data_IF_978663088453
#
_entry.id   IF_978663088453
#
_cell.length_a   1.000
_cell.length_b   1.000
_cell.length_c   1.000
_cell.angle_alpha   90.00
_cell.angle_beta   90.00
_cell.angle_gamma   90.00
#
_symmetry.space_group_name_H-M   'P 1'
#
loop_
_entity.id
_entity.type
_entity.pdbx_description
1 polymer ?
#
# COMPACT_ATOMS: atom_id res chain seq x y z
N UNK A 1 -8.18 -65.61 -45.85
CA UNK A 1 -8.07 -64.82 -44.74
C UNK A 1 -7.33 -63.88 -44.64
N UNK A 2 -8.49 -62.30 -44.58
CA UNK A 2 -7.35 -61.27 -44.59
C UNK A 2 -7.62 -60.61 -43.40
N UNK A 3 -6.59 -60.40 -42.68
CA UNK A 3 -6.41 -59.53 -41.79
C UNK A 3 -6.31 -58.22 -41.54
N UNK A 4 -7.23 -57.87 -41.33
CA UNK A 4 -7.98 -56.31 -40.97
C UNK A 4 -6.97 -55.56 -39.98
N UNK A 5 -6.04 -55.00 -39.95
CA UNK A 5 -5.33 -53.84 -38.92
C UNK A 5 -5.83 -52.97 -38.93
N UNK A 6 -6.52 -52.50 -38.33
CA UNK A 6 -7.17 -51.30 -37.29
C UNK A 6 -5.92 -50.36 -36.52
N UNK A 7 -5.38 -49.17 -37.12
CA UNK A 7 -4.65 -48.15 -36.20
C UNK A 7 -5.85 -47.15 -35.80
N UNK A 8 -5.45 -47.36 -34.62
CA UNK A 8 -6.00 -46.56 -33.48
C UNK A 8 -5.17 -45.17 -33.47
N UNK A 9 -5.26 -44.22 -34.08
CA UNK A 9 -4.94 -42.35 -33.86
C UNK A 9 -5.24 -42.33 -32.79
N UNK A 10 -4.43 -42.12 -31.59
CA UNK A 10 -4.67 -41.36 -30.61
C UNK A 10 -4.50 -40.24 -31.01
N UNK A 11 -5.48 -39.13 -31.24
CA UNK A 11 -5.30 -37.67 -30.84
C UNK A 11 -5.04 -36.91 -29.55
N UNK A 12 -3.64 -36.71 -28.85
CA UNK A 12 -3.89 -36.12 -27.48
C UNK A 12 -3.95 -34.70 -28.14
N UNK A 13 -4.89 -34.27 -27.25
CA UNK A 13 -5.48 -32.83 -27.18
C UNK A 13 -4.57 -32.15 -26.06
N UNK A 14 -3.66 -31.39 -26.68
CA UNK A 14 -2.54 -30.55 -25.68
C UNK A 14 -3.99 -29.30 -25.31
N UNK A 15 -4.19 -29.62 -23.91
CA UNK A 15 -4.54 -28.20 -23.46
C UNK A 15 -3.79 -27.19 -23.99
N UNK A 16 -3.41 -26.04 -24.51
CA UNK A 16 -2.89 -24.80 -24.66
C UNK A 16 -3.80 -24.04 -23.10
N UNK A 17 -3.01 -24.48 -21.99
CA UNK A 17 -3.23 -23.48 -21.54
C UNK A 17 -3.43 -21.72 -22.08
N UNK A 18 -4.30 -21.03 -22.03
CA UNK A 18 -4.13 -19.60 -22.52
C UNK A 18 -3.60 -19.21 -21.44
N UNK A 19 -2.02 -18.92 -21.36
CA UNK A 19 -1.50 -17.64 -20.34
C UNK A 19 -2.60 -16.48 -20.95
N UNK A 20 -3.15 -15.81 -20.04
CA UNK A 20 -4.01 -14.34 -20.20
C UNK A 20 -3.13 -13.38 -20.77
N UNK A 21 -3.02 -13.21 -21.61
CA UNK A 21 -2.23 -11.72 -21.95
C UNK A 21 -2.55 -10.84 -21.23
N UNK A 22 -0.85 -10.60 -21.04
CA UNK A 22 -0.49 -9.42 -20.00
C UNK A 22 -1.34 -8.05 -20.53
N UNK A 23 -2.18 -7.29 -20.13
CA UNK A 23 -2.53 -5.57 -20.46
C UNK A 23 -1.19 -5.14 -20.94
N UNK A 24 -1.58 -4.26 -21.46
CA UNK A 24 -0.57 -3.06 -21.89
C UNK A 24 0.00 -2.30 -20.78
N UNK A 25 1.35 -1.50 -20.65
CA UNK A 25 1.98 -0.90 -19.83
C UNK A 25 1.02 0.03 -19.52
N UNK A 26 1.42 1.24 -18.65
CA UNK A 26 0.94 2.58 -18.31
C UNK A 26 0.49 3.40 -19.31
N UNK A 27 -0.53 4.33 -19.26
CA UNK A 27 -1.12 4.67 -20.69
C UNK A 27 -0.02 6.37 -20.28
N UNK A 28 -0.72 6.52 -19.15
CA UNK A 28 0.13 7.67 -18.39
C UNK A 28 1.54 7.71 -18.61
N UNK A 29 2.50 8.62 -18.44
CA UNK A 29 3.43 9.20 -17.78
C UNK A 29 3.95 9.31 -16.21
N UNK A 30 4.58 8.60 -15.96
CA UNK A 30 4.98 9.10 -14.61
C UNK A 30 6.35 9.47 -14.41
N UNK A 31 6.57 10.08 -13.02
CA UNK A 31 8.13 10.48 -12.63
C UNK A 31 8.51 10.22 -12.12
N UNK A 32 9.63 9.88 -11.17
CA UNK A 32 10.10 9.39 -10.32
C UNK A 32 10.57 11.01 -9.29
N UNK A 33 10.26 11.56 -8.66
CA UNK A 33 10.83 13.33 -7.80
C UNK A 33 11.75 13.08 -6.81
N UNK A 34 13.05 13.52 -6.65
CA UNK A 34 13.41 13.37 -5.65
C UNK A 34 13.26 14.01 -4.53
N UNK A 35 13.12 13.59 -3.19
CA UNK A 35 12.01 14.41 -1.91
C UNK A 35 13.39 14.57 -0.99
N UNK A 36 14.46 13.55 -1.05
CA UNK A 36 15.99 13.85 0.15
C UNK A 36 16.81 13.05 -1.26
N UNK A 37 18.00 13.03 -0.52
CA UNK A 37 19.32 12.96 -1.04
C UNK A 37 19.14 11.09 -1.13
N UNK A 38 19.58 10.76 -2.78
CA UNK A 38 19.29 9.72 -3.36
C UNK A 38 17.81 8.78 -2.85
N UNK A 39 16.46 9.31 -2.31
CA UNK A 39 15.46 8.99 -2.41
C UNK A 39 14.53 9.76 -3.00
N UNK A 40 13.68 8.50 -3.55
CA UNK A 40 12.93 9.40 -4.92
C UNK A 40 11.63 8.73 -4.40
N UNK A 41 10.18 9.49 -4.81
CA UNK A 41 9.27 8.87 -4.52
C UNK A 41 8.55 9.05 -6.31
N UNK A 42 7.37 8.26 -6.90
CA UNK A 42 6.81 8.43 -8.02
C UNK A 42 5.25 8.18 -7.11
N UNK A 43 4.43 9.67 -7.37
CA UNK A 43 3.57 9.94 -6.62
C UNK A 43 2.15 9.63 -7.75
N UNK A 44 0.94 8.83 -7.15
CA UNK A 44 0.03 8.23 -7.70
C UNK A 44 -0.92 8.97 -7.94
N UNK A 45 -1.77 9.06 -8.70
CA UNK A 45 -2.85 9.29 -8.98
C UNK A 45 -3.80 9.40 -8.22
N UNK A 46 -5.10 10.67 -7.60
CA UNK A 46 -5.75 10.68 -6.97
C UNK A 46 -7.04 9.74 -7.10
N UNK A 47 -7.60 8.86 -6.53
CA UNK A 47 -8.66 8.02 -6.74
C UNK A 47 -8.54 6.80 -6.33
N UNK A 48 -9.79 5.99 -6.49
CA UNK A 48 -9.26 4.46 -6.54
C UNK A 48 -8.59 3.53 -7.64
N UNK A 49 -8.87 2.31 -7.81
CA UNK A 49 -8.50 1.50 -9.24
C UNK A 49 -9.47 1.90 -9.81
N UNK A 50 -9.09 2.27 -11.10
CA UNK A 50 -10.48 2.24 -12.30
C UNK A 50 -9.33 2.17 -13.58
N UNK A 51 -10.35 2.12 -14.69
CA UNK A 51 -9.91 1.59 -16.00
C UNK A 51 -8.58 3.19 -16.83
N UNK A 52 -9.15 4.07 -16.24
CA UNK A 52 -8.40 5.21 -16.70
C UNK A 52 -6.85 5.54 -15.34
N UNK A 53 -6.63 5.21 -14.30
CA UNK A 53 -5.97 5.04 -13.78
C UNK A 53 -4.91 3.75 -13.68
N UNK A 54 -5.34 2.55 -14.30
CA UNK A 54 -4.93 1.27 -14.86
C UNK A 54 -4.41 0.47 -13.32
N UNK A 55 -5.14 0.93 -12.67
CA UNK A 55 -4.86 0.35 -10.98
C UNK A 55 -3.79 1.34 -10.37
N UNK A 56 -3.13 2.06 -10.49
CA UNK A 56 -2.05 3.13 -10.71
C UNK A 56 -2.51 4.09 -9.61
N UNK A 57 -2.47 3.72 -8.11
CA UNK A 57 -2.93 4.98 -7.29
C UNK A 57 -1.74 5.31 -6.05
N UNK A 58 -1.18 4.36 -5.39
CA UNK A 58 -0.08 4.70 -4.31
C UNK A 58 1.18 5.19 -4.73
N UNK A 59 1.99 5.36 -4.04
CA UNK A 59 3.39 6.27 -3.97
C UNK A 59 4.66 5.27 -3.89
N UNK A 60 4.97 4.40 -4.48
CA UNK A 60 6.04 3.83 -5.19
C UNK A 60 7.38 4.91 -5.00
N UNK A 61 8.31 4.04 -3.93
CA UNK A 61 9.48 4.89 -3.80
C UNK A 61 10.47 4.09 -3.69
N UNK A 62 11.74 4.33 -3.83
CA UNK A 62 13.15 4.04 -3.92
C UNK A 62 14.51 4.51 -3.52
N UNK A 63 15.46 3.91 -2.47
CA UNK A 63 16.21 4.71 -1.90
C UNK A 63 17.54 3.97 -2.58
N UNK A 64 18.70 5.26 -3.15
CA UNK A 64 19.62 4.74 -3.52
C UNK A 64 20.61 4.55 -2.19
N UNK A 65 21.55 3.44 -2.55
CA UNK A 65 22.41 2.34 -1.92
C UNK A 65 23.86 2.37 -2.33
N UNK A 66 25.05 1.82 -1.82
CA UNK A 66 26.17 1.63 -2.38
C UNK A 66 25.57 -0.03 -2.92
N UNK A 67 25.02 -0.91 -2.32
CA UNK A 67 25.03 -1.95 -2.72
C UNK A 67 23.78 -2.16 -4.22
N UNK A 68 22.85 -1.20 -4.09
CA UNK A 68 22.06 -1.22 -4.94
C UNK A 68 20.90 -0.50 -4.95
N UNK A 69 19.64 -0.53 -5.47
CA UNK A 69 18.26 0.06 -5.01
C UNK A 69 17.58 -0.96 -4.00
N UNK A 70 16.59 -0.19 -3.25
CA UNK A 70 15.36 -0.55 -1.99
C UNK A 70 14.12 0.08 -2.71
N UNK A 71 13.44 -0.61 -3.01
CA UNK A 71 12.34 -0.46 -3.39
C UNK A 71 11.06 -0.31 -2.32
N UNK A 72 9.90 0.58 -2.21
CA UNK A 72 9.11 0.52 -0.95
C UNK A 72 7.79 0.48 -1.56
N UNK A 73 6.76 -0.53 -1.40
CA UNK A 73 5.18 -0.24 -1.94
C UNK A 73 5.32 -0.12 -3.82
N UNK A 74 5.94 -1.78 -4.43
CA UNK A 74 6.49 -1.57 -5.84
C UNK A 74 4.77 -1.28 -6.37
N UNK A 75 3.64 -1.17 -6.31
CA UNK A 75 2.12 -0.80 -6.34
C UNK A 75 1.80 -2.08 -6.64
N UNK A 76 0.49 -1.57 -7.96
CA UNK A 76 -0.96 -2.34 -7.44
C UNK A 76 -0.87 -3.54 -8.73
N UNK A 77 0.23 -3.70 -9.67
CA UNK A 77 0.15 -4.18 -10.80
C UNK A 77 1.78 -4.39 -10.93
N UNK A 78 1.90 -5.76 -12.13
CA UNK A 78 3.60 -5.87 -13.26
C UNK A 78 3.39 -4.95 -13.92
N UNK A 79 2.28 -4.00 -14.43
CA UNK A 79 2.40 -3.25 -14.96
C UNK A 79 3.26 -1.78 -14.31
N UNK A 80 2.84 -1.16 -13.04
CA UNK A 80 3.16 -0.24 -12.10
C UNK A 80 4.51 -0.98 -11.82
N UNK A 81 5.04 -2.16 -11.26
CA UNK A 81 6.62 -2.28 -11.04
C UNK A 81 7.00 -2.26 -12.21
N UNK A 82 6.96 -2.64 -13.20
CA UNK A 82 7.78 -2.13 -14.43
C UNK A 82 7.72 -0.72 -14.79
N UNK A 83 6.90 -0.22 -14.38
CA UNK A 83 7.21 0.91 -14.68
C UNK A 83 8.16 2.22 -13.63
N UNK A 84 8.10 1.32 -12.05
CA UNK A 84 9.18 1.78 -10.90
C UNK A 84 10.01 1.13 -11.88
N UNK A 85 10.51 0.22 -12.18
CA UNK A 85 12.00 -0.43 -12.82
C UNK A 85 12.66 0.72 -14.07
N UNK A 86 11.47 1.33 -14.99
CA UNK A 86 11.98 2.55 -15.67
C UNK A 86 11.82 3.57 -15.23
N UNK A 87 11.57 4.11 -14.06
CA UNK A 87 12.04 5.36 -13.14
C UNK A 87 13.29 5.21 -12.99
N UNK A 88 13.69 3.73 -12.03
CA UNK A 88 14.91 3.77 -11.85
C UNK A 88 16.16 3.29 -12.79
N UNK A 89 15.81 2.79 -13.69
CA UNK A 89 16.52 2.96 -14.91
C UNK A 89 17.49 4.02 -15.65
N UNK A 90 15.95 5.08 -15.55
CA UNK A 90 16.80 7.02 -15.84
C UNK A 90 17.61 6.89 -14.91
N UNK A 91 18.03 6.86 -13.27
CA UNK A 91 18.63 7.02 -12.79
C UNK A 91 19.61 6.47 -12.22
N UNK A 92 19.48 5.12 -12.13
CA UNK A 92 21.14 4.77 -12.05
C UNK A 92 20.69 2.98 -12.90
N UNK A 93 22.14 2.31 -13.46
CA UNK A 93 21.47 1.08 -13.51
C UNK A 93 22.31 0.29 -12.77
N UNK A 94 22.12 0.79 -11.29
CA UNK A 94 22.30 -0.39 -9.87
C UNK A 94 21.30 -0.85 -10.53
N UNK A 95 21.22 -2.78 -9.70
CA UNK A 95 20.00 -3.78 -9.34
C UNK A 95 19.32 -3.19 -8.63
N UNK A 96 18.04 -3.36 -8.30
CA UNK A 96 17.21 -3.62 -6.86
C UNK A 96 17.45 -5.02 -5.97
N UNK A 97 18.17 -4.49 -4.80
CA UNK A 97 18.59 -5.43 -3.78
C UNK A 97 17.68 -5.69 -2.93
N UNK A 98 16.74 -4.96 -2.52
CA UNK A 98 15.14 -5.20 -1.61
C UNK A 98 14.08 -4.50 -1.54
N UNK A 99 12.96 -5.02 -1.42
CA UNK A 99 11.95 -4.12 -1.26
C UNK A 99 11.05 -4.49 -0.30
N UNK A 100 10.42 -3.34 0.50
CA UNK A 100 10.18 -3.58 1.61
C UNK A 100 8.19 -3.19 0.94
N UNK A 101 7.39 -4.15 1.30
CA UNK A 101 5.75 -4.20 1.37
C UNK A 101 5.63 -3.46 2.89
N UNK A 102 4.79 -2.32 2.69
CA UNK A 102 4.00 -1.54 3.95
C UNK A 102 2.90 -2.48 4.63
N UNK A 103 2.22 -2.63 3.76
CA UNK A 103 0.93 -3.02 4.33
C UNK A 103 0.22 -4.49 2.81
N UNK A 104 -1.35 -5.42 3.48
CA UNK A 104 -1.33 -6.20 2.71
C UNK A 104 -2.38 -5.48 1.51
N UNK A 105 -2.79 -4.21 1.51
CA UNK A 105 -3.69 -4.05 0.52
C UNK A 105 -2.41 -4.00 -0.88
N UNK A 106 -3.70 -4.51 -1.93
CA UNK A 106 -3.07 -5.00 -3.58
C UNK A 106 -2.43 -3.61 -4.23
N UNK A 107 -2.60 -2.54 -3.56
CA UNK A 107 -2.58 -1.60 -4.86
C UNK A 107 -0.54 -0.87 -4.10
N UNK A 108 0.04 -1.54 -2.74
CA UNK A 108 0.87 -1.36 -2.56
C UNK A 108 2.35 -2.45 -3.06
N UNK A 109 1.75 -3.65 -3.43
CA UNK A 109 2.84 -4.59 -3.42
C UNK A 109 2.60 -5.79 -4.42
N UNK A 110 1.64 -5.87 -5.46
CA UNK A 110 1.16 -6.50 -6.39
C UNK A 110 2.65 -6.07 -7.72
N UNK A 111 2.93 -5.34 -7.56
CA UNK A 111 4.27 -4.97 -8.26
C UNK A 111 5.00 -5.62 -8.05
N UNK A 112 5.39 -6.88 -6.82
CA UNK A 112 6.77 -7.06 -6.48
C UNK A 112 7.02 -8.03 -7.57
N UNK A 113 5.96 -9.15 -8.36
CA UNK A 113 5.82 -9.53 -9.90
C UNK A 113 7.39 -8.76 -10.64
N UNK A 114 7.31 -7.79 -11.00
CA UNK A 114 7.81 -7.05 -11.86
C UNK A 114 9.54 -6.97 -11.73
N UNK A 115 9.59 -6.68 -10.09
CA UNK A 115 10.99 -6.80 -9.83
C UNK A 115 11.28 -7.86 -9.01
N UNK A 116 10.68 -9.21 -8.91
CA UNK A 116 11.49 -10.35 -9.00
C UNK A 116 11.83 -11.19 -9.93
N UNK A 117 10.63 -10.71 -11.22
CA UNK A 117 11.29 -11.31 -12.58
C UNK A 117 12.32 -10.98 -13.01
N UNK A 118 13.11 -9.04 -12.90
CA UNK A 118 14.23 -8.72 -13.31
C UNK A 118 15.42 -9.06 -12.20
N UNK A 119 15.01 -9.40 -11.05
CA UNK A 119 16.09 -9.66 -10.00
C UNK A 119 15.49 -10.77 -9.07
N UNK A 120 15.95 -11.98 -9.20
CA UNK A 120 15.34 -13.11 -8.91
C UNK A 120 15.94 -13.36 -7.32
N UNK A 121 16.67 -12.51 -7.46
CA UNK A 121 17.66 -12.54 -5.91
C UNK A 121 16.88 -11.69 -4.82
N UNK A 122 16.41 -11.07 -5.35
CA UNK A 122 16.09 -9.80 -4.53
C UNK A 122 15.02 -10.36 -2.85
N UNK A 123 15.10 -9.52 -2.21
CA UNK A 123 14.53 -9.91 -1.00
C UNK A 123 13.66 -9.01 -0.77
N UNK A 124 12.50 -9.28 -0.24
CA UNK A 124 10.98 -8.80 -0.01
C UNK A 124 10.73 -9.03 1.24
N UNK A 125 10.88 -7.27 1.76
CA UNK A 125 10.29 -7.25 3.11
C UNK A 125 9.30 -6.98 3.62
N UNK A 126 8.34 -7.96 4.70
CA UNK A 126 7.01 -7.40 5.09
C UNK A 126 6.91 -7.61 6.33
N UNK A 127 6.02 -7.13 7.17
CA UNK A 127 5.60 -7.73 8.36
C UNK A 127 5.01 -9.44 8.04
N UNK A 128 5.15 -10.15 9.39
CA UNK A 128 5.06 -11.73 9.19
C UNK A 128 3.51 -11.87 8.83
N UNK A 129 2.41 -10.85 9.09
CA UNK A 129 1.21 -11.02 9.33
C UNK A 129 0.93 -11.09 7.87
N UNK A 130 1.52 -9.95 7.00
CA UNK A 130 0.73 -9.59 5.76
C UNK A 130 1.59 -10.90 5.07
N UNK A 131 2.62 -11.55 5.19
CA UNK A 131 3.29 -12.97 4.68
C UNK A 131 2.14 -13.79 4.58
N UNK A 132 1.64 -14.22 6.05
CA UNK A 132 0.67 -15.07 6.58
C UNK A 132 -1.02 -14.95 5.56
N UNK A 133 -1.40 -13.61 5.45
CA UNK A 133 -2.56 -13.00 5.14
C UNK A 133 -2.59 -13.18 3.85
N UNK A 134 -1.10 -13.17 2.54
CA UNK A 134 -1.04 -13.02 1.42
C UNK A 134 -1.25 -14.77 0.84
N UNK A 135 -0.39 -15.56 2.21
CA UNK A 135 -0.52 -17.04 1.57
C UNK A 135 -1.60 -17.62 1.80
N UNK A 136 -2.53 -17.25 2.32
CA UNK A 136 -4.07 -17.48 3.04
C UNK A 136 -5.37 -17.05 2.00
N UNK A 137 -5.04 -16.53 0.89
CA UNK A 137 -5.37 -16.05 -0.02
C UNK A 137 -5.62 -14.52 0.26
N UNK A 138 -5.46 -13.92 0.61
CA UNK A 138 -5.50 -12.12 0.13
C UNK A 138 -4.92 -11.79 -1.13
N UNK A 139 -4.10 -12.45 -1.49
CA UNK A 139 -3.05 -12.54 -2.84
C UNK A 139 -4.24 -12.67 -4.11
N UNK A 140 -4.49 -13.79 -3.55
CA UNK A 140 -5.91 -14.33 -4.71
C UNK A 140 -6.85 -13.09 -4.80
N UNK A 141 -7.75 -12.83 -3.84
CA UNK A 141 -8.47 -11.34 -3.83
C UNK A 141 -8.06 -10.21 -4.22
N UNK A 142 -6.97 -9.85 -3.77
CA UNK A 142 -6.53 -8.45 -4.51
C UNK A 142 -6.34 -8.41 -5.65
N UNK A 143 -5.83 -9.58 -6.79
CA UNK A 143 -5.55 -9.81 -8.06
C UNK A 143 -7.08 -9.59 -8.25
N UNK A 144 -8.24 -10.55 -7.91
CA UNK A 144 -9.49 -10.17 -8.44
C UNK A 144 -9.81 -8.71 -8.16
N UNK A 145 -10.42 -8.08 -7.07
CA UNK A 145 -10.28 -6.98 -6.98
C UNK A 145 -9.65 -5.78 -7.89
N UNK A 146 -8.41 -5.85 -8.48
CA UNK A 146 -7.63 -5.00 -9.51
C UNK A 146 -8.37 -5.23 -10.64
N UNK A 147 -8.34 -6.55 -11.00
CA UNK A 147 -9.02 -7.00 -12.40
C UNK A 147 -9.96 -6.43 -12.37
N UNK A 148 -11.37 -6.85 -11.42
CA UNK A 148 -12.59 -5.82 -11.76
C UNK A 148 -12.66 -4.41 -11.40
N UNK A 149 -11.87 -3.70 -10.76
CA UNK A 149 -12.30 -2.31 -10.38
C UNK A 149 -11.68 -1.72 -11.87
N UNK A 150 -10.29 -2.39 -12.77
CA UNK A 150 -9.59 -1.73 -13.50
C UNK A 150 -10.33 -2.48 -15.33
N UNK A 151 -11.23 -3.23 -15.23
CA UNK A 151 -11.81 -4.47 -16.32
C UNK A 151 -10.51 -4.50 -17.63
N UNK A 152 -9.78 -5.34 -16.54
CA UNK A 152 -8.73 -6.28 -16.60
C UNK A 152 -7.74 -5.56 -17.53
N UNK A 153 -6.96 -4.36 -17.03
CA UNK A 153 -5.76 -2.91 -16.99
C UNK A 153 -4.99 -4.29 -16.51
N UNK A 154 -5.19 -4.43 -15.20
CA UNK A 154 -3.79 -5.47 -14.42
C UNK A 154 -3.64 -6.69 -14.79
N UNK A 155 -3.97 -7.17 -16.27
CA UNK A 155 -4.21 -8.40 -16.38
C UNK A 155 -2.61 -8.90 -16.53
N UNK A 156 -2.37 -10.06 -16.72
CA UNK A 156 -0.73 -10.81 -16.54
C UNK A 156 -0.45 -10.80 -14.84
N UNK A 157 -1.22 -10.20 -14.06
CA UNK A 157 0.11 -9.64 -12.97
C UNK A 157 -0.42 -10.88 -11.65
N UNK A 158 0.41 -11.55 -11.48
CA UNK A 158 0.54 -12.49 -10.55
C UNK A 158 1.20 -12.31 -8.92
N UNK A 159 0.40 -13.40 -8.02
CA UNK A 159 1.13 -12.76 -6.37
C UNK A 159 2.54 -13.16 -6.05
N UNK A 160 3.27 -12.14 -5.75
CA UNK A 160 4.45 -12.62 -5.46
C UNK A 160 4.73 -12.03 -4.29
N UNK A 161 4.98 -13.16 -3.38
CA UNK A 161 4.69 -12.90 -1.67
C UNK A 161 5.84 -12.22 -1.35
N UNK A 162 6.08 -11.25 -0.55
CA UNK A 162 7.06 -11.37 0.84
C UNK A 162 7.64 -12.28 1.16
N UNK A 163 9.37 -13.08 1.30
CA UNK A 163 9.86 -13.81 1.57
C UNK A 163 10.81 -13.45 3.03
N UNK A 164 10.80 -12.49 3.60
CA UNK A 164 11.88 -11.56 4.06
C UNK A 164 11.09 -11.16 5.75
N UNK A 165 10.33 -11.70 6.38
CA UNK A 165 9.70 -11.27 7.53
C UNK A 165 10.97 -10.40 8.52
N UNK A 166 10.08 -9.25 8.26
CA UNK A 166 10.59 -7.96 9.39
C UNK A 166 9.56 -7.28 10.02
N UNK A 167 9.96 -7.15 12.07
CA UNK A 167 8.85 -6.97 12.75
C UNK A 167 9.37 -5.34 13.52
N UNK A 168 8.15 -4.93 14.20
CA UNK A 168 9.06 -4.12 15.27
C UNK A 168 10.73 -3.71 16.16
N UNK A 169 11.11 -2.74 15.62
CA UNK A 169 12.70 -2.61 16.14
C UNK A 169 13.54 -3.23 15.02
N UNK A 170 13.17 -4.16 13.86
CA UNK A 170 13.94 -4.26 12.36
C UNK A 170 14.94 -3.45 12.09
N UNK A 171 16.15 -3.35 12.01
CA UNK A 171 17.07 -2.83 11.24
C UNK A 171 17.57 -3.54 10.26
N UNK A 172 17.15 -2.79 8.99
CA UNK A 172 17.79 -3.86 8.15
C UNK A 172 18.42 -2.79 7.46
N UNK A 173 19.80 -2.92 7.15
CA UNK A 173 20.97 -2.33 6.71
C UNK A 173 21.20 -2.42 4.95
N UNK A 174 21.05 -1.58 4.41
CA UNK A 174 21.30 -2.13 2.63
C UNK A 174 22.50 -1.33 2.56
N UNK A 175 24.00 -1.50 1.76
CA UNK A 175 24.87 -0.47 1.19
C UNK A 175 24.92 0.68 1.90
N UNK A 176 24.41 0.79 3.53
CA UNK A 176 25.25 1.61 4.63
C UNK A 176 24.16 3.00 4.96
N UNK A 177 22.55 2.60 4.21
CA UNK A 177 21.07 3.08 4.58
C UNK A 177 20.83 2.13 5.87
N UNK A 178 20.13 2.92 6.89
CA UNK A 178 19.78 1.76 7.26
C UNK A 178 18.05 1.81 7.56
N UNK A 179 17.43 1.42 7.43
CA UNK A 179 15.81 0.79 6.95
C UNK A 179 15.23 0.70 8.51
N UNK A 180 14.46 1.92 9.67
CA UNK A 180 13.87 1.44 10.94
C UNK A 180 12.53 0.99 10.66
N UNK A 181 12.45 -0.58 11.18
CA UNK A 181 10.98 -0.67 11.19
C UNK A 181 9.87 -0.12 11.92
N UNK A 182 9.30 0.14 12.17
CA UNK A 182 7.93 0.86 12.62
C UNK A 182 6.80 0.15 12.85
N UNK A 183 6.48 -0.57 14.04
CA UNK A 183 5.17 -1.37 14.00
C UNK A 183 4.39 -1.22 15.33
N UNK A 184 2.90 -0.83 15.49
CA UNK A 184 2.72 -0.66 17.14
C UNK A 184 1.24 -1.38 17.04
N UNK A 185 1.07 -2.67 16.22
CA UNK A 185 -0.19 -3.60 16.39
C UNK A 185 -1.14 -2.80 15.43
N UNK A 186 -2.15 -3.07 14.98
CA UNK A 186 -3.39 -2.65 14.70
C UNK A 186 -3.20 -1.48 13.83
N UNK A 187 -3.28 -0.76 13.22
CA UNK A 187 -3.30 0.44 12.68
C UNK A 187 -4.37 0.85 11.36
N UNK A 188 -3.78 1.30 9.65
CA UNK A 188 -4.59 0.67 8.83
C UNK A 188 -5.47 -0.69 8.46
N UNK A 189 -4.13 -1.13 8.57
CA UNK A 189 -4.29 -3.22 9.12
C UNK A 189 -3.78 -3.78 10.44
N UNK A 190 -3.60 -4.64 10.50
CA UNK A 190 -2.88 -5.42 11.65
C UNK A 190 -1.61 -5.84 11.48
N UNK A 191 -1.32 -5.38 10.07
CA UNK A 191 0.50 -5.81 9.08
C UNK A 191 1.45 -4.42 8.70
N UNK A 192 0.53 -3.37 9.20
CA UNK A 192 1.37 -1.91 8.82
C UNK A 192 2.93 -1.90 9.09
N UNK A 193 3.48 -1.56 8.23
CA UNK A 193 4.99 -1.20 8.69
C UNK A 193 5.07 0.88 8.24
N UNK A 194 5.75 1.15 9.29
CA UNK A 194 6.39 2.34 8.45
C UNK A 194 7.83 2.24 8.39
N UNK A 195 8.66 2.99 7.55
CA UNK A 195 10.50 2.77 7.61
C UNK A 195 10.82 3.99 7.95
N UNK A 196 11.54 3.94 8.87
CA UNK A 196 12.28 5.50 9.51
C UNK A 196 13.71 5.04 8.91
N UNK A 197 14.02 6.33 7.79
CA UNK A 197 15.77 6.26 7.63
C UNK A 197 16.41 7.58 8.20
N UNK A 198 17.25 7.35 9.48
CA UNK A 198 17.61 8.97 10.48
C UNK A 198 18.53 9.63 9.09
N UNK A 199 19.53 8.82 8.10
CA UNK A 199 20.52 9.44 7.88
C UNK A 199 19.83 10.02 7.06
N UNK A 200 18.30 9.91 5.96
CA UNK A 200 18.29 10.30 5.07
C UNK A 200 17.10 11.47 5.51
N UNK A 201 16.83 11.69 6.82
CA UNK A 201 15.44 12.31 7.65
C UNK A 201 14.33 12.23 6.82
N UNK A 202 14.11 10.67 6.05
CA UNK A 202 12.89 10.58 5.82
C UNK A 202 12.23 9.30 6.46
N UNK A 203 10.83 9.35 6.85
CA UNK A 203 10.13 8.38 7.10
C UNK A 203 8.79 7.81 5.78
N UNK A 204 8.41 6.51 5.72
CA UNK A 204 7.59 6.10 5.02
C UNK A 204 6.89 6.06 5.87
N UNK A 205 5.24 6.37 5.05
CA UNK A 205 4.39 5.87 6.62
C UNK A 205 2.97 4.87 5.77
N UNK A 206 3.23 3.93 4.74
CA UNK A 206 2.31 3.54 4.25
C UNK A 206 0.96 4.19 4.22
N UNK A 207 -0.14 3.25 4.13
CA UNK A 207 -1.24 4.19 4.99
C UNK A 207 -1.95 4.72 6.35
N UNK A 208 -0.65 4.52 6.72
CA UNK A 208 -0.64 4.95 8.10
C UNK A 208 -1.42 6.38 7.85
N UNK A 209 -1.12 7.06 6.95
CA UNK A 209 -1.25 8.52 6.24
C UNK A 209 -1.63 8.56 5.16
N UNK A 210 -2.79 9.23 5.08
CA UNK A 210 -3.51 10.09 3.23
C UNK A 210 -3.03 11.24 3.58
N UNK A 211 -2.19 12.03 2.77
CA UNK A 211 -2.59 13.37 2.58
C UNK A 211 -3.03 14.12 1.28
N UNK A 212 -4.17 15.16 1.67
CA UNK A 212 -4.98 15.32 0.80
C UNK A 212 -5.83 14.37 0.31
N UNK A 213 -5.91 13.24 1.15
CA UNK A 213 -6.99 12.01 0.99
C UNK A 213 -7.36 11.13 2.39
N UNK A 214 -8.60 10.80 1.98
CA UNK A 214 -8.69 10.08 3.04
C UNK A 214 -8.82 8.37 2.67
N UNK A 215 -8.50 7.90 3.69
CA UNK A 215 -7.88 6.59 3.30
C UNK A 215 -9.51 5.64 4.14
N UNK A 216 -9.55 4.25 3.46
CA UNK A 216 -10.70 3.43 4.12
C UNK A 216 -9.91 2.92 5.53
N UNK A 217 -11.17 2.42 6.05
CA UNK A 217 -10.21 2.08 8.15
C UNK A 217 -11.06 0.94 8.14
N UNK A 218 -11.54 0.11 6.77
CA UNK A 218 -12.27 -0.91 7.13
C UNK A 218 -12.00 -2.12 7.98
N UNK A 219 -10.16 -2.43 7.66
CA UNK A 219 -9.48 -3.65 8.51
C UNK A 219 -8.49 -2.32 9.39
N UNK A 220 -9.21 -1.37 9.72
CA UNK A 220 -7.76 -0.43 10.41
C UNK A 220 -8.56 -0.30 12.19
N UNK A 221 -7.93 0.93 13.18
CA UNK A 221 -8.43 1.09 14.19
C UNK A 221 -7.30 2.70 14.30
N UNK A 222 -8.76 3.40 14.91
CA UNK A 222 -8.36 4.68 15.07
C UNK A 222 -7.40 4.89 16.11
N UNK A 223 -7.79 4.90 17.19
CA UNK A 223 -6.71 4.45 18.39
C UNK A 223 -5.49 4.52 17.59
N UNK A 224 -5.27 2.77 17.16
CA UNK A 224 -4.10 2.38 16.80
C UNK A 224 -3.01 2.92 15.47
N UNK A 225 -4.07 3.30 14.87
CA UNK A 225 -3.42 4.76 13.93
C UNK A 225 -3.08 5.72 14.17
N UNK A 226 -3.42 6.36 15.26
CA UNK A 226 -3.69 7.73 16.15
C UNK A 226 -1.92 7.68 16.95
N UNK A 227 -1.59 6.19 17.04
CA UNK A 227 -0.48 5.70 17.89
C UNK A 227 0.79 5.80 16.72
N UNK A 228 0.88 5.20 16.13
CA UNK A 228 1.62 4.77 14.69
C UNK A 228 2.03 6.22 14.16
N UNK A 229 1.08 6.64 13.89
CA UNK A 229 1.22 8.47 13.85
C UNK A 229 2.04 9.37 15.18
N UNK A 230 1.63 8.96 15.71
CA UNK A 230 2.16 9.95 17.06
C UNK A 230 3.90 9.24 17.07
N UNK A 231 4.23 8.03 16.73
CA UNK A 231 5.46 7.58 16.88
C UNK A 231 6.38 8.18 15.60
N UNK A 232 5.53 8.06 14.48
CA UNK A 232 6.18 9.17 13.11
C UNK A 232 6.91 10.36 13.58
N UNK A 233 5.77 10.95 14.25
CA UNK A 233 6.39 12.02 14.24
C UNK A 233 7.07 12.40 15.59
N UNK A 234 7.23 11.38 16.29
CA UNK A 234 8.08 11.45 17.73
C UNK A 234 9.79 10.97 17.06
N UNK A 235 9.89 10.47 15.86
CA UNK A 235 11.24 10.80 15.30
C UNK A 235 11.63 12.25 14.46
N UNK A 236 13.25 11.99 14.10
CA UNK A 236 13.90 13.27 13.62
C UNK A 236 13.40 13.35 11.99
N UNK A 237 12.58 12.76 11.47
CA UNK A 237 12.72 12.61 10.02
C UNK A 237 11.55 14.23 9.85
N UNK A 238 12.13 14.90 8.73
CA UNK A 238 11.83 16.03 7.87
C UNK A 238 10.90 15.93 6.77
N UNK A 239 11.12 14.79 6.08
CA UNK A 239 10.40 14.48 4.86
C UNK A 239 8.88 13.45 5.03
N UNK A 240 8.39 13.06 5.27
CA UNK A 240 7.53 12.26 5.36
C UNK A 240 6.43 11.66 3.79
N UNK A 241 6.75 10.59 3.71
CA UNK A 241 5.80 9.87 2.45
C UNK A 241 4.62 9.05 2.88
N UNK A 242 3.56 9.75 2.65
CA UNK A 242 2.52 8.48 3.03
C UNK A 242 2.32 7.97 2.08
N UNK A 243 1.06 7.00 1.85
CA UNK A 243 0.80 5.67 1.42
C UNK A 243 0.09 6.37 -0.21
N UNK A 244 -0.35 7.51 -0.28
CA UNK A 244 -1.37 8.22 -1.38
C UNK A 244 -0.79 9.51 -0.37
N UNK A 245 -0.99 10.42 -2.11
CA UNK A 245 -0.90 11.94 -1.67
C UNK A 245 0.28 12.53 -1.86
N UNK A 246 0.25 13.92 -1.56
CA UNK A 246 1.65 14.56 -1.61
C UNK A 246 2.92 13.56 -0.43
N UNK A 247 4.19 13.98 -0.60
CA UNK A 247 5.22 14.08 -0.15
C UNK A 247 5.04 15.48 0.67
N UNK A 248 5.49 15.62 2.23
CA UNK A 248 5.49 17.02 2.70
C UNK A 248 6.26 16.53 3.44
N UNK A 249 6.53 17.78 5.28
CA UNK A 249 6.95 17.76 5.99
C UNK A 249 5.78 16.97 7.47
N UNK A 250 6.33 17.27 8.83
CA UNK A 250 5.27 16.59 9.59
C UNK A 250 3.72 16.97 9.57
N UNK A 251 3.27 17.27 8.63
CA UNK A 251 1.98 18.29 8.58
C UNK A 251 1.70 17.08 7.80
N UNK A 252 2.18 16.05 7.02
CA UNK A 252 1.25 14.89 6.22
C UNK A 252 1.08 14.03 7.76
N UNK A 253 1.52 13.56 8.36
CA UNK A 253 1.41 12.69 9.27
C UNK A 253 0.27 13.36 10.43
N UNK A 254 0.46 14.92 11.01
CA UNK A 254 -0.06 16.11 11.93
C UNK A 254 -1.54 15.95 11.38
N UNK A 255 -2.30 16.11 10.23
CA UNK A 255 -2.85 16.47 9.74
C UNK A 255 -4.11 15.68 9.41
N UNK A 256 -3.50 13.91 9.24
CA UNK A 256 -4.25 12.94 9.04
C UNK A 256 -4.66 12.68 10.59
N UNK A 257 -3.59 12.33 11.64
CA UNK A 257 -3.56 12.22 13.37
C UNK A 257 -4.65 12.76 13.53
N UNK A 258 -4.67 14.03 13.01
CA UNK A 258 -5.45 15.16 13.82
C UNK A 258 -7.13 14.61 13.90
N UNK A 259 -7.29 14.55 12.41
CA UNK A 259 -8.56 14.33 11.46
C UNK A 259 -8.83 12.62 12.43
N UNK A 260 -8.32 11.62 12.40
CA UNK A 260 -8.79 10.69 13.28
C UNK A 260 -9.18 11.06 14.40
N UNK A 261 -8.25 11.43 15.06
CA UNK A 261 -8.59 12.01 16.63
C UNK A 261 -9.87 12.61 16.57
N UNK A 262 -10.07 13.96 15.69
CA UNK A 262 -11.25 14.46 15.92
C UNK A 262 -12.60 13.66 15.68
N UNK A 263 -12.43 12.77 15.31
CA UNK A 263 -13.55 11.66 14.31
C UNK A 263 -13.58 10.98 16.13
N UNK A 264 -12.73 10.60 16.35
CA UNK A 264 -12.94 9.71 17.75
C UNK A 264 -13.27 10.45 18.86
N UNK A 265 -12.95 11.34 19.00
CA UNK A 265 -13.18 12.16 20.33
C UNK A 265 -14.58 12.65 20.61
N UNK A 266 -14.90 13.11 18.98
CA UNK A 266 -16.24 13.37 18.72
C UNK A 266 -17.54 12.36 19.22
N UNK A 267 -16.98 10.88 18.75
CA UNK A 267 -17.57 10.12 18.36
C UNK A 267 -17.85 10.24 19.81
N UNK A 268 -17.11 9.39 20.50
CA UNK A 268 -16.88 8.90 22.01
C UNK A 268 -18.07 10.49 22.64
N UNK A 269 -17.83 11.00 22.87
CA UNK A 269 -18.98 12.39 23.05
C UNK A 269 -19.84 12.26 23.13
N UNK A 270 -20.15 11.61 21.89
CA UNK A 270 -21.94 11.87 21.84
C UNK A 270 -22.14 10.66 21.76
N UNK A 271 -21.36 9.43 21.80
CA UNK A 271 -21.78 8.00 22.42
C UNK A 271 -22.27 8.11 23.69
N UNK A 272 -21.52 8.91 24.30
CA UNK A 272 -21.92 9.19 26.15
C UNK A 272 -23.41 10.00 26.29
N UNK A 273 -23.30 10.97 25.30
CA UNK A 273 -25.04 11.08 25.02
C UNK A 273 -25.85 10.12 24.58
N UNK A 274 -25.79 9.35 24.35
CA UNK A 274 -26.67 7.87 24.21
C UNK A 274 -27.42 8.11 22.36
N UNK A 275 -26.34 9.12 21.54
CA UNK A 275 -26.39 9.11 20.09
C UNK A 275 -26.02 7.70 19.47
N UNK A 276 -26.70 7.62 18.20
CA UNK A 276 -26.63 6.69 17.80
C UNK A 276 -25.43 7.18 16.00
N UNK A 277 -24.44 6.28 15.58
CA UNK A 277 -23.17 7.14 14.65
C UNK A 277 -24.19 7.78 13.42
N UNK A 278 -25.40 7.50 12.90
CA UNK A 278 -26.06 8.21 11.95
C UNK A 278 -26.47 9.50 12.61
N UNK A 279 -26.95 9.93 13.58
CA UNK A 279 -27.20 11.27 14.50
C UNK A 279 -25.75 11.67 14.77
N UNK A 280 -24.56 10.99 15.22
CA UNK A 280 -23.34 11.70 15.62
C UNK A 280 -22.58 12.44 13.99
N UNK A 281 -23.11 11.64 13.12
CA UNK A 281 -21.98 11.89 11.95
C UNK A 281 -22.66 13.86 11.55
N UNK A 282 -23.96 14.07 11.61
CA UNK A 282 -24.67 15.80 11.03
C UNK A 282 -23.92 16.26 12.35
N UNK A 283 -23.12 16.32 13.69
CA UNK A 283 -23.21 17.12 14.34
C UNK A 283 -21.33 16.94 14.54
N UNK A 284 -20.46 15.96 13.87
CA UNK A 284 -19.96 15.83 13.67
C UNK A 284 -18.68 16.59 12.35
N UNK A 285 -19.80 17.00 11.38
CA UNK A 285 -19.07 17.58 10.06
C UNK A 285 -18.94 18.97 10.60
N UNK A 286 -19.35 19.89 11.33
CA UNK A 286 -18.65 21.25 11.17
C UNK A 286 -17.31 20.88 12.15
N UNK A 287 -16.77 19.87 13.16
CA UNK A 287 -15.68 19.99 13.42
C UNK A 287 -14.45 19.21 12.18
N UNK A 288 -15.20 18.69 11.38
CA UNK A 288 -14.00 18.58 10.06
C UNK A 288 -14.21 19.39 9.64
N UNK A 289 -14.08 20.71 9.33
CA UNK A 289 -14.62 21.17 8.13
C UNK A 289 -13.46 21.48 6.96
N UNK A 290 -11.85 21.10 8.12
CA UNK A 290 -10.97 21.66 7.72
C UNK A 290 -11.01 20.89 6.64
N UNK A 291 -10.81 19.41 6.67
CA UNK A 291 -10.37 18.27 5.52
C UNK A 291 -11.88 18.10 4.67
N UNK A 292 -12.86 19.02 4.33
CA UNK A 292 -13.68 18.52 3.41
C UNK A 292 -13.40 18.81 2.12
N UNK A 293 -12.34 19.09 1.94
CA UNK A 293 -11.82 19.63 0.42
C UNK A 293 -10.81 17.80 -0.14
N UNK A 294 -10.41 17.20 0.97
CA UNK A 294 -9.96 16.44 0.87
C UNK A 294 -10.18 15.15 0.01
N UNK A 295 -9.71 14.15 -1.00
CA UNK A 295 -10.43 13.28 -1.60
C UNK A 295 -11.05 12.09 -1.22
N UNK A 296 -12.24 12.10 -1.37
CA UNK A 296 -12.90 10.84 -0.79
C UNK A 296 -13.86 11.18 0.32
N UNK A 297 -13.13 12.12 0.93
CA UNK A 297 -13.86 12.61 2.60
C UNK A 297 -15.49 12.76 1.98
N UNK A 298 -16.67 13.09 1.60
CA UNK A 298 -17.68 13.21 1.72
C UNK A 298 -18.25 11.32 1.24
N UNK A 299 -17.45 10.81 0.73
CA UNK A 299 -17.65 9.38 0.37
C UNK A 299 -17.29 8.04 1.73
N UNK A 300 -16.26 8.78 2.72
CA UNK A 300 -15.55 7.70 3.66
C UNK A 300 -15.78 8.37 5.02
N UNK A 301 -16.41 10.08 5.34
CA UNK A 301 -16.78 10.64 6.60
C UNK A 301 -17.92 9.69 7.02
N UNK A 302 -18.88 8.95 6.50
CA UNK A 302 -19.61 8.10 7.22
C UNK A 302 -19.18 6.85 7.81
N UNK A 303 -18.79 6.14 6.88
CA UNK A 303 -17.93 4.81 7.50
C UNK A 303 -16.82 5.24 8.47
N UNK A 304 -16.09 6.12 8.53
CA UNK A 304 -15.70 6.18 9.58
C UNK A 304 -15.84 6.86 11.09
N UNK A 305 -17.17 7.32 10.96
CA UNK A 305 -17.58 7.84 12.58
C UNK A 305 -18.48 6.22 12.41
N UNK A 306 -19.08 5.51 11.70
CA UNK A 306 -19.79 3.96 12.23
C UNK A 306 -18.33 3.46 12.80
N UNK A 307 -17.02 3.06 12.16
CA UNK A 307 -16.24 2.22 12.36
C UNK A 307 -15.65 3.32 13.82
N UNK A 308 -15.13 4.13 13.84
CA UNK A 308 -15.09 5.00 15.57
C UNK A 308 -16.04 4.55 16.24
N UNK A 309 -17.46 4.75 15.85
CA UNK A 309 -18.37 4.03 16.74
C UNK A 309 -18.33 2.73 17.15
N UNK A 310 -18.28 1.70 16.26
CA UNK A 310 -17.68 0.35 16.87
C UNK A 310 -16.83 0.58 17.86
N UNK A 311 -16.05 0.80 17.80
CA UNK A 311 -14.26 1.07 18.03
C UNK A 311 -14.60 1.72 19.19
N UNK A 312 -15.21 2.62 20.27
CA UNK A 312 -15.66 3.52 21.31
C UNK A 312 -16.23 1.95 22.01
N UNK A 313 -17.41 1.59 20.88
CA UNK A 313 -18.41 0.45 22.14
C UNK A 313 -18.00 -0.62 22.82
N UNK A 314 -16.68 -1.18 21.74
CA UNK A 314 -16.01 -2.20 22.12
C UNK A 314 -14.87 -1.61 22.84
N UNK A 315 -14.23 -0.76 23.16
CA UNK A 315 -13.72 0.14 24.54
C UNK A 315 -14.64 -0.03 25.79
N UNK A 316 -15.59 0.09 25.99
CA UNK A 316 -16.64 0.33 26.86
C UNK A 316 -17.00 -1.24 27.82
N UNK A 317 -16.83 -2.00 27.10
CA UNK A 317 -17.07 -3.91 27.70
C UNK A 317 -16.25 -4.15 27.30
#
# INVERSE_FOLDING_TARGET
>A
MRIFLWAFLSLSFFSQATLADKAPQLKASYQAKQVADGVYVIHGPKGVPSPENQGFMNNPAFVMTADGVVVIDPGSSVQVGEMVLAQIRKITDKPVVAVFDTHVHGDHWLGNQAIAEAFPKVRIYAHPKMIERVEKGAGAQWLEVMMDMTKGATAGTKVVSANSPVDEGSVITVGGVAFHVLHDGKSHTDNDIMLHLPPKGVIFLGDNAGYGRMLRLNDGSFQGNIRNLNRALATDARVFVPGHGPTAGPEAATEYRDYLQTVYDGVKEFFEDDLSDFEIKPKLLPRLARWKDWTDFDSLVGSHVSLAYLEVEAAEF
#
